data_IF_611749800839
#
_entry.id   IF_611749800839
#
_cell.length_a   1.000
_cell.length_b   1.000
_cell.length_c   1.000
_cell.angle_alpha   90.00
_cell.angle_beta   90.00
_cell.angle_gamma   90.00
#
_symmetry.space_group_name_H-M   'P 1'
#
loop_
_entity.id
_entity.type
_entity.pdbx_description
1 polymer ?
#
# COMPACT_ATOMS: atom_id res chain seq x y z
N UNK A 1 26.71 18.95 21.59
CA UNK A 1 25.83 18.32 21.52
C UNK A 1 24.90 17.15 21.27
N UNK A 2 25.84 16.22 22.04
CA UNK A 2 24.95 14.60 21.80
C UNK A 2 23.69 14.71 21.72
N UNK A 3 23.34 14.09 20.64
CA UNK A 3 21.65 13.91 20.22
C UNK A 3 20.87 13.07 21.63
N UNK A 4 19.72 13.39 22.02
CA UNK A 4 19.50 12.43 22.61
C UNK A 4 19.16 11.23 22.70
N UNK A 5 19.36 10.25 23.01
CA UNK A 5 19.29 8.53 22.78
C UNK A 5 17.93 8.38 22.79
N UNK A 6 17.54 7.89 21.85
CA UNK A 6 16.42 7.55 21.46
C UNK A 6 15.78 6.22 22.13
N UNK A 7 14.74 6.40 22.98
CA UNK A 7 14.90 5.56 24.36
C UNK A 7 14.53 3.91 23.25
N UNK A 8 14.31 3.04 23.43
CA UNK A 8 14.75 1.96 22.96
C UNK A 8 13.15 1.53 22.84
N UNK A 9 12.80 1.74 23.32
CA UNK A 9 10.32 1.40 22.71
C UNK A 9 10.33 2.44 21.49
N UNK A 10 10.83 3.31 21.32
CA UNK A 10 11.04 4.40 20.39
C UNK A 10 11.31 3.43 18.74
N UNK A 11 12.46 3.24 18.88
CA UNK A 11 13.15 2.70 18.22
C UNK A 11 12.41 1.24 17.86
N UNK A 12 12.41 0.53 18.91
CA UNK A 12 11.70 -0.76 18.48
C UNK A 12 10.13 -0.74 17.70
N UNK A 13 9.36 0.22 18.16
CA UNK A 13 8.02 0.74 17.14
C UNK A 13 8.72 0.84 15.63
N UNK A 14 9.57 1.94 15.69
CA UNK A 14 9.97 2.32 14.15
C UNK A 14 10.07 0.57 13.38
N UNK A 15 11.06 0.05 14.01
CA UNK A 15 11.37 -1.11 13.61
C UNK A 15 10.10 -1.50 12.78
N UNK A 16 9.27 -2.07 13.90
CA UNK A 16 8.09 -3.12 13.68
C UNK A 16 7.14 -2.66 12.56
N UNK A 17 7.07 -0.83 12.45
CA UNK A 17 6.03 -0.27 11.38
C UNK A 17 6.55 -0.18 10.24
N UNK A 18 7.93 -0.29 10.13
CA UNK A 18 8.88 -0.08 9.17
C UNK A 18 8.79 -1.29 8.41
N UNK A 19 8.28 -2.25 8.85
CA UNK A 19 8.64 -4.43 8.64
C UNK A 19 7.12 -4.20 8.53
N UNK A 20 5.97 -3.97 8.96
CA UNK A 20 4.66 -4.37 8.49
C UNK A 20 4.66 -3.25 7.56
N UNK A 21 4.45 -2.08 7.44
CA UNK A 21 4.11 -0.85 6.90
C UNK A 21 5.06 -1.50 5.18
N UNK A 22 6.24 -1.80 5.35
CA UNK A 22 6.84 -1.81 4.17
C UNK A 22 6.70 -2.87 3.58
N UNK A 23 6.06 -4.40 4.44
CA UNK A 23 5.52 -5.29 3.78
C UNK A 23 4.40 -5.08 3.17
N UNK A 24 3.31 -4.67 3.47
CA UNK A 24 1.70 -4.08 3.22
C UNK A 24 1.98 -3.51 2.26
N UNK A 25 2.93 -2.42 2.43
CA UNK A 25 3.26 -1.22 1.01
C UNK A 25 3.68 -2.43 -0.35
N UNK A 26 4.84 -3.25 -0.05
CA UNK A 26 5.30 -4.26 -0.81
C UNK A 26 3.61 -5.15 -1.59
N UNK A 27 2.92 -5.69 -0.53
CA UNK A 27 2.30 -6.50 -0.87
C UNK A 27 0.91 -5.65 -2.22
N UNK A 28 0.75 -4.75 -1.40
CA UNK A 28 -0.40 -3.65 -2.02
C UNK A 28 -0.05 -3.39 -3.35
N UNK A 29 0.94 -2.93 -3.71
CA UNK A 29 1.97 -2.81 -4.70
C UNK A 29 1.60 -4.16 -5.55
N UNK A 30 1.81 -5.19 -5.06
CA UNK A 30 2.00 -6.37 -6.26
C UNK A 30 0.38 -6.82 -6.40
N UNK A 31 -0.38 -6.31 -5.54
CA UNK A 31 -1.96 -6.45 -5.94
C UNK A 31 -2.14 -5.61 -6.85
N UNK A 32 -1.88 -4.16 -6.97
CA UNK A 32 -2.52 -3.22 -7.63
C UNK A 32 -1.31 -3.45 -9.54
N UNK A 33 -0.38 -4.20 -9.42
CA UNK A 33 0.38 -4.81 -10.67
C UNK A 33 -0.34 -5.47 -11.09
N UNK A 34 -1.03 -6.82 -10.56
CA UNK A 34 -1.57 -7.92 -10.92
C UNK A 34 -3.07 -7.28 -11.69
N UNK A 35 -3.77 -6.38 -10.94
CA UNK A 35 -4.93 -5.93 -11.45
C UNK A 35 -4.77 -5.20 -12.98
N UNK A 36 -3.67 -4.22 -12.57
CA UNK A 36 -3.24 -3.59 -13.97
C UNK A 36 -2.87 -4.41 -15.15
N UNK A 37 -1.82 -5.59 -14.72
CA UNK A 37 -1.72 -6.70 -15.57
C UNK A 37 -3.20 -7.45 -15.99
N UNK A 38 -4.02 -7.64 -15.28
CA UNK A 38 -5.54 -8.17 -15.77
C UNK A 38 -5.94 -7.72 -16.81
N UNK A 39 -6.35 -6.02 -16.23
CA UNK A 39 -6.78 -5.21 -16.88
C UNK A 39 -6.97 -4.79 -18.28
N UNK A 40 -5.24 -4.30 -18.55
CA UNK A 40 -4.65 -4.31 -19.83
C UNK A 40 -3.93 -5.57 -20.20
N UNK A 41 -4.29 -6.94 -20.36
CA UNK A 41 -4.09 -8.36 -21.02
C UNK A 41 -5.16 -8.24 -22.03
N UNK A 42 -4.43 -8.78 -22.78
CA UNK A 42 -4.70 -8.88 -24.53
C UNK A 42 -5.52 -9.98 -25.21
N UNK A 43 -4.85 -11.06 -24.04
CA UNK A 43 -4.99 -12.57 -23.90
C UNK A 43 -5.87 -12.82 -23.12
N UNK A 44 -7.16 -13.47 -23.53
CA UNK A 44 -8.61 -13.58 -23.21
C UNK A 44 -8.23 -15.01 -21.97
N UNK A 45 -7.07 -15.99 -21.84
CA UNK A 45 -6.65 -16.80 -21.31
C UNK A 45 -6.14 -16.50 -20.10
N UNK A 46 -5.58 -15.22 -19.95
CA UNK A 46 -4.56 -14.48 -18.75
C UNK A 46 -5.77 -14.35 -17.39
N UNK A 47 -6.75 -13.97 -17.65
CA UNK A 47 -7.99 -13.63 -16.64
C UNK A 47 -8.94 -14.31 -17.20
N UNK A 48 -9.68 -15.21 -17.59
CA UNK A 48 -10.94 -15.30 -17.93
C UNK A 48 -12.15 -15.41 -17.21
N UNK A 49 -12.21 -15.07 -16.22
CA UNK A 49 -13.08 -14.82 -14.80
C UNK A 49 -12.65 -13.75 -14.52
N UNK A 50 -12.30 -12.70 -14.80
CA UNK A 50 -11.49 -11.57 -14.35
C UNK A 50 -11.36 -11.35 -12.69
N UNK A 51 -10.74 -13.05 -12.16
CA UNK A 51 -10.99 -13.16 -10.59
C UNK A 51 -9.43 -12.27 -10.40
N UNK A 52 -8.49 -12.02 -11.18
CA UNK A 52 -7.64 -11.51 -10.66
C UNK A 52 -8.01 -9.90 -10.12
N UNK A 53 -8.80 -8.97 -11.23
CA UNK A 53 -8.93 -8.01 -11.16
C UNK A 53 -10.23 -7.63 -10.26
N UNK A 54 -10.94 -8.45 -9.66
CA UNK A 54 -11.71 -8.64 -8.42
C UNK A 54 -11.33 -8.52 -7.24
N UNK A 55 -10.67 -9.84 -7.20
CA UNK A 55 -9.97 -10.00 -5.80
C UNK A 55 -8.89 -9.28 -5.37
N UNK A 56 -8.38 -8.97 -6.56
CA UNK A 56 -6.85 -7.57 -6.46
C UNK A 56 -7.12 -6.42 -6.02
N UNK A 57 -8.21 -6.18 -6.67
CA UNK A 57 -9.21 -4.89 -6.00
C UNK A 57 -9.40 -4.64 -4.90
N UNK A 58 -10.35 -5.49 -3.90
CA UNK A 58 -10.62 -6.03 -2.96
C UNK A 58 -9.94 -6.15 -1.73
N UNK A 59 -8.42 -6.87 -1.95
CA UNK A 59 -7.37 -6.96 -1.36
C UNK A 59 -6.53 -5.72 -1.06
N UNK A 60 -6.40 -5.39 -2.19
CA UNK A 60 -5.81 -3.54 -2.30
C UNK A 60 -6.29 -3.32 -1.18
N UNK A 61 -7.74 -2.94 -0.67
CA UNK A 61 -8.42 -2.08 0.34
C UNK A 61 -7.90 -1.84 1.57
N UNK A 62 -7.87 -3.70 1.97
CA UNK A 62 -7.33 -3.76 3.70
C UNK A 62 -5.66 -3.63 3.69
N UNK A 63 -5.00 -4.04 2.61
CA UNK A 63 -3.70 -4.21 2.89
C UNK A 63 -2.99 -2.52 2.33
N UNK A 64 -3.47 -2.17 1.65
CA UNK A 64 -3.58 -0.31 1.61
C UNK A 64 -3.50 0.26 2.75
N UNK A 65 -4.98 0.00 3.67
CA UNK A 65 -5.02 0.69 4.81
C UNK A 65 -4.09 0.22 6.12
N UNK A 66 -3.65 -1.00 6.08
CA UNK A 66 -2.66 -1.24 6.95
C UNK A 66 -1.19 -0.19 6.47
N UNK A 67 -0.69 -0.49 5.32
CA UNK A 67 0.62 0.29 4.67
C UNK A 67 0.07 1.69 5.40
N UNK A 68 -1.19 2.52 4.81
CA UNK A 68 -1.25 4.03 5.31
C UNK A 68 -1.46 3.79 6.86
N UNK A 69 -1.50 3.31 7.62
CA UNK A 69 -1.69 3.13 8.87
C UNK A 69 -0.30 2.67 10.10
N UNK A 70 0.95 2.13 8.89
CA UNK A 70 1.72 1.95 9.93
C UNK A 70 2.88 2.42 9.34
N UNK A 71 3.05 2.23 7.97
CA UNK A 71 4.40 3.19 7.15
C UNK A 71 4.85 4.30 7.66
N UNK A 72 4.04 5.48 7.79
CA UNK A 72 4.48 6.81 8.56
C UNK A 72 4.96 6.47 9.90
N UNK A 73 4.52 5.54 10.63
CA UNK A 73 5.33 5.38 11.86
C UNK A 73 7.20 5.25 11.84
N UNK A 74 7.47 4.83 10.64
CA UNK A 74 8.95 4.03 10.56
C UNK A 74 10.46 5.78 10.50
N UNK A 75 9.31 6.90 10.30
CA UNK A 75 9.74 7.90 10.14
C UNK A 75 10.14 8.24 11.56
N UNK A 76 11.53 9.17 11.49
CA UNK A 76 11.54 10.15 12.87
C UNK A 76 10.08 11.07 13.20
N UNK A 77 9.74 11.19 14.33
CA UNK A 77 8.52 11.58 14.97
C UNK A 77 8.39 13.05 14.26
N UNK A 78 9.76 13.80 14.00
CA UNK A 78 9.40 15.54 13.32
C UNK A 78 8.53 14.82 11.50
N UNK A 79 8.80 13.99 11.39
CA UNK A 79 8.61 13.48 9.67
C UNK A 79 7.20 12.80 9.24
N UNK A 80 6.58 12.67 10.75
CA UNK A 80 5.42 11.23 10.38
C UNK A 80 4.53 12.01 9.93
N UNK A 81 4.75 14.02 9.90
CA UNK A 81 3.52 14.04 9.15
C UNK A 81 3.72 14.69 7.49
N UNK A 82 4.69 14.53 7.10
CA UNK A 82 5.06 14.31 5.89
C UNK A 82 5.01 12.71 5.26
N UNK A 83 5.19 11.61 6.39
CA UNK A 83 4.79 10.44 5.68
C UNK A 83 3.33 10.21 5.77
N UNK A 84 2.71 10.53 6.46
CA UNK A 84 0.59 10.94 6.37
C UNK A 84 0.61 11.19 5.10
N UNK A 85 0.41 12.71 4.80
CA UNK A 85 0.31 13.54 3.95
C UNK A 85 1.28 12.80 2.01
N UNK A 86 1.95 11.78 2.77
CA UNK A 86 2.29 11.20 0.81
C UNK A 86 0.96 9.72 0.86
N UNK A 87 1.44 8.93 2.05
CA UNK A 87 1.29 7.87 1.64
C UNK A 87 -0.46 7.79 1.63
N UNK A 88 -0.96 8.64 2.71
CA UNK A 88 -2.48 8.79 2.45
C UNK A 88 -3.17 8.92 1.18
N UNK A 89 -2.77 10.04 0.45
CA UNK A 89 -3.31 9.79 -0.66
C UNK A 89 -2.60 9.21 -1.94
N UNK A 90 -1.69 8.62 -1.97
CA UNK A 90 -1.33 7.54 -2.67
C UNK A 90 -2.19 6.43 -2.48
N UNK A 91 -2.28 6.40 -1.29
CA UNK A 91 -3.54 5.20 -0.85
C UNK A 91 -4.87 5.49 -1.56
N UNK A 92 -5.38 6.35 -1.24
CA UNK A 92 -6.91 7.13 -1.91
C UNK A 92 -6.85 6.95 -3.31
N UNK A 93 -5.77 7.64 -3.66
CA UNK A 93 -6.10 7.73 -5.24
C UNK A 93 -5.53 6.70 -5.68
N UNK A 94 -4.40 5.50 -5.86
CA UNK A 94 -4.28 4.37 -6.31
C UNK A 94 -5.64 3.20 -6.03
N UNK A 95 -6.45 3.16 -4.70
CA UNK A 95 -7.25 2.65 -4.76
C UNK A 95 -8.42 3.30 -5.51
N UNK A 96 -8.83 4.48 -5.60
CA UNK A 96 -9.67 5.33 -6.84
C UNK A 96 -9.17 4.71 -7.90
N UNK A 97 -8.32 4.28 -8.77
CA UNK A 97 -7.70 4.14 -9.94
C UNK A 97 -7.75 2.45 -10.10
N UNK A 98 -7.78 1.64 -9.21
CA UNK A 98 -8.19 0.46 -8.63
C UNK A 98 -9.33 -0.17 -9.48
N UNK A 99 -10.31 0.89 -8.46
CA UNK A 99 -11.84 0.74 -8.94
C UNK A 99 -12.33 1.03 -10.06
N UNK A 100 -11.63 1.91 -10.90
CA UNK A 100 -12.16 2.87 -12.11
C UNK A 100 -11.63 1.54 -12.93
N UNK A 101 -10.46 1.04 -12.76
CA UNK A 101 -10.28 0.00 -13.65
C UNK A 101 -10.81 -1.22 -13.87
N UNK A 102 -11.33 -1.65 -12.68
CA UNK A 102 -12.44 -2.52 -12.07
C UNK A 102 -13.83 -2.45 -13.26
N UNK A 103 -14.30 -1.43 -12.74
CA UNK A 103 -15.60 -0.68 -13.02
C UNK A 103 -15.62 -0.27 -14.78
N UNK A 104 -14.44 0.26 -15.37
CA UNK A 104 -14.02 0.60 -16.65
C UNK A 104 -13.85 -0.94 -17.59
N UNK A 105 -13.50 -2.25 -16.67
CA UNK A 105 -13.59 -3.47 -17.73
C UNK A 105 -14.94 -3.75 -18.44
N UNK A 106 -14.94 -4.25 -19.62
CA UNK A 106 -16.04 -4.20 -20.06
C UNK A 106 -15.71 -5.53 -21.66
#
# INVERSE_FOLDING_TARGET
MYPPRQSPGVLAVRIVTGVVGGAAALLWLLLAFAVLSSRFDTNPAGDPHGYVLLFGTLMSVPVGAVCAATLPFAFPRQRWPLGFAVVVPAFVVGTVLLFAAFLTAH
#
